data_IF_718340573555
#
_entry.id   IF_718340573555
#
_cell.length_a   1.000
_cell.length_b   1.000
_cell.length_c   1.000
_cell.angle_alpha   90.00
_cell.angle_beta   90.00
_cell.angle_gamma   90.00
#
_symmetry.space_group_name_H-M   'P 1'
#
loop_
_entity.id
_entity.type
_entity.pdbx_description
1 polymer ?
#
# COMPACT_ATOMS: atom_id res chain seq x y z
N UNK A 1 4.08 -6.33 -7.67
CA UNK A 1 5.42 -5.05 -8.05
C UNK A 1 6.28 -4.98 -6.30
N UNK A 2 7.69 -5.13 -6.78
CA UNK A 2 8.56 -5.08 -6.08
C UNK A 2 9.19 -3.66 -5.42
N UNK A 3 9.55 -3.48 -4.36
CA UNK A 3 10.13 -2.37 -4.40
C UNK A 3 11.26 -2.09 -5.28
N UNK A 4 11.94 -3.03 -5.67
CA UNK A 4 12.93 -2.43 -7.01
C UNK A 4 12.14 -1.98 -8.39
N UNK A 5 10.88 -2.60 -8.26
CA UNK A 5 10.24 -2.52 -9.86
C UNK A 5 9.81 -1.29 -9.97
N UNK A 6 9.07 -1.17 -8.67
CA UNK A 6 8.47 0.51 -8.02
C UNK A 6 9.39 0.99 -8.48
N UNK A 7 10.53 1.44 -7.83
CA UNK A 7 11.76 2.61 -7.91
C UNK A 7 12.24 2.60 -9.30
N UNK A 8 12.31 1.39 -10.23
CA UNK A 8 13.03 1.78 -11.37
C UNK A 8 11.61 2.54 -12.21
N UNK A 9 9.85 2.39 -11.81
CA UNK A 9 9.67 2.88 -12.56
C UNK A 9 9.30 4.42 -11.83
N UNK A 10 9.30 4.96 -10.72
CA UNK A 10 9.46 5.82 -10.14
C UNK A 10 10.38 7.00 -11.16
N UNK A 11 11.54 5.92 -11.47
CA UNK A 11 12.51 7.20 -11.61
C UNK A 11 12.60 7.50 -13.11
N UNK A 12 11.60 7.36 -13.83
CA UNK A 12 10.65 8.15 -14.69
C UNK A 12 10.04 9.63 -15.00
N UNK A 13 9.92 9.66 -13.89
CA UNK A 13 8.80 10.86 -12.99
C UNK A 13 9.45 11.78 -12.49
N UNK A 14 9.17 12.65 -12.76
CA UNK A 14 9.89 14.03 -11.59
C UNK A 14 9.43 14.05 -10.40
N UNK A 15 10.10 14.28 -9.24
CA UNK A 15 10.42 14.43 -8.10
C UNK A 15 9.11 15.31 -7.10
N UNK A 16 8.36 16.00 -8.07
CA UNK A 16 7.53 16.58 -7.28
C UNK A 16 6.27 16.03 -7.62
N UNK A 17 6.33 14.97 -8.52
CA UNK A 17 5.07 14.55 -9.05
C UNK A 17 4.38 13.70 -7.55
N UNK A 18 2.91 13.98 -7.10
CA UNK A 18 2.39 13.35 -6.05
C UNK A 18 2.17 11.87 -6.28
N UNK A 19 2.24 11.05 -5.13
CA UNK A 19 1.61 9.54 -5.44
C UNK A 19 0.52 9.65 -4.52
N UNK A 20 -0.46 9.31 -5.24
CA UNK A 20 -1.52 8.78 -4.80
C UNK A 20 -1.93 7.37 -4.85
N UNK A 21 -3.19 7.09 -3.78
CA UNK A 21 -3.54 5.50 -4.14
C UNK A 21 -4.96 5.56 -4.11
N UNK A 22 -5.68 4.78 -4.87
CA UNK A 22 -7.05 4.42 -4.83
C UNK A 22 -8.08 4.84 -3.66
N UNK A 23 -8.94 5.91 -3.63
CA UNK A 23 -9.73 6.17 -2.28
C UNK A 23 -10.53 5.68 -2.45
N UNK A 24 -11.55 6.00 -1.36
CA UNK A 24 -13.08 5.14 -1.11
C UNK A 24 -14.08 5.59 -2.12
N UNK A 25 -14.98 4.97 -2.97
CA UNK A 25 -15.46 4.89 -4.14
C UNK A 25 -14.91 5.40 -4.99
N UNK A 26 -14.43 6.53 -5.69
CA UNK A 26 -14.11 6.60 -6.48
C UNK A 26 -13.24 7.76 -5.90
N UNK A 27 -11.79 8.08 -7.12
CA UNK A 27 -10.96 9.21 -6.62
C UNK A 27 -9.78 8.68 -6.24
N UNK A 28 -8.99 9.65 -5.74
CA UNK A 28 -7.38 9.57 -5.33
C UNK A 28 -7.45 10.05 -4.02
N UNK A 29 -6.89 9.11 -2.81
CA UNK A 29 -6.02 9.92 -2.06
C UNK A 29 -4.18 10.26 -1.64
N UNK A 30 -4.35 11.18 -1.27
CA UNK A 30 -2.50 11.15 -0.80
C UNK A 30 -2.04 10.70 -0.14
N UNK A 31 -0.70 9.49 -0.57
CA UNK A 31 0.18 8.77 0.09
C UNK A 31 0.74 9.44 1.34
N UNK A 32 0.10 9.49 2.60
CA UNK A 32 0.71 10.10 4.04
C UNK A 32 1.93 9.67 4.44
N UNK A 33 2.03 8.60 4.32
CA UNK A 33 3.10 7.67 4.89
C UNK A 33 3.11 6.57 4.90
N UNK A 34 4.21 5.71 5.00
CA UNK A 34 4.66 4.45 4.50
C UNK A 34 5.45 3.35 5.99
N UNK A 35 4.67 2.04 5.65
CA UNK A 35 5.38 1.46 6.64
C UNK A 35 5.28 0.26 6.33
N UNK A 36 5.80 -1.24 7.08
CA UNK A 36 6.29 -2.06 6.39
C UNK A 36 5.47 -3.34 7.50
N UNK A 37 5.85 -4.41 6.83
CA UNK A 37 4.88 -5.61 7.84
C UNK A 37 4.95 -7.12 7.12
N UNK A 38 4.60 -7.88 7.67
CA UNK A 38 4.45 -9.42 7.13
C UNK A 38 3.37 -9.81 6.69
N UNK A 39 3.09 -9.87 5.75
CA UNK A 39 1.70 -10.45 5.12
C UNK A 39 1.76 -11.42 4.67
N UNK A 40 0.53 -12.30 4.84
CA UNK A 40 0.14 -13.40 3.60
C UNK A 40 -1.13 -13.75 2.97
N UNK A 41 -0.44 -14.00 2.12
CA UNK A 41 -1.91 -14.42 0.95
C UNK A 41 -3.38 -15.14 1.53
N UNK A 42 -4.22 -14.45 1.18
CA UNK A 42 -5.73 -15.24 1.83
C UNK A 42 -5.69 -16.30 0.65
N UNK A 43 -5.80 -17.54 1.43
CA UNK A 43 -6.30 -18.35 0.31
C UNK A 43 -8.03 -18.46 -0.60
N UNK A 44 -8.64 -17.76 -0.59
CA UNK A 44 -9.91 -18.00 -0.71
C UNK A 44 -10.80 -16.70 -0.73
N UNK A 45 -9.67 -15.21 -1.01
CA UNK A 45 -10.37 -14.04 -0.91
C UNK A 45 -11.51 -13.97 -1.73
N UNK A 46 -12.34 -12.98 -1.41
CA UNK A 46 -13.49 -12.73 -2.43
C UNK A 46 -12.98 -11.65 -3.25
N UNK A 47 -13.17 -10.99 -4.25
CA UNK A 47 -13.37 -10.16 -5.17
C UNK A 47 -13.36 -8.89 -4.49
N UNK A 48 -14.04 -8.36 -3.90
CA UNK A 48 -14.02 -7.41 -3.01
C UNK A 48 -13.21 -7.06 -2.03
N UNK A 49 -12.48 -8.14 -1.43
CA UNK A 49 -11.54 -8.27 -0.06
C UNK A 49 -10.03 -8.27 -0.86
N UNK A 50 -9.26 -7.58 -0.03
CA UNK A 50 -7.66 -7.88 -0.35
C UNK A 50 -7.03 -9.08 -0.78
N UNK A 51 -5.97 -9.59 -1.43
CA UNK A 51 -5.46 -10.60 -1.76
C UNK A 51 -4.62 -10.97 -0.13
N UNK A 52 -4.37 -10.16 0.61
CA UNK A 52 -3.35 -10.01 1.22
C UNK A 52 -3.98 -9.40 2.91
N UNK A 53 -3.25 -10.14 3.98
CA UNK A 53 -3.48 -9.60 5.37
C UNK A 53 -2.05 -10.19 6.53
N UNK A 54 -2.58 -8.86 7.16
CA UNK A 54 -1.12 -8.91 7.99
C UNK A 54 -1.18 -10.33 8.62
N UNK A 55 -0.45 -10.57 8.92
CA UNK A 55 0.12 -12.24 9.50
C UNK A 55 -0.42 -11.74 11.12
N UNK A 56 -0.45 -13.02 11.86
CA UNK A 56 -1.26 -12.48 13.18
C UNK A 56 -0.23 -13.23 14.17
N UNK A 57 0.74 -14.08 13.74
CA UNK A 57 1.44 -14.76 14.41
C UNK A 57 3.07 -14.02 14.84
N UNK A 58 3.35 -14.51 16.20
CA UNK A 58 4.67 -13.42 16.59
C UNK A 58 5.65 -13.19 15.66
N UNK A 59 6.65 -12.02 16.24
CA UNK A 59 7.19 -11.03 15.05
C UNK A 59 7.59 -11.84 13.85
N UNK A 60 7.43 -11.42 13.11
CA UNK A 60 7.86 -12.15 11.39
C UNK A 60 8.69 -10.91 11.07
N UNK A 61 9.67 -11.24 10.00
CA UNK A 61 10.33 -10.06 9.05
C UNK A 61 9.93 -10.16 8.33
N UNK A 62 9.61 -8.19 8.17
CA UNK A 62 8.21 -7.73 7.33
C UNK A 62 8.60 -8.36 5.89
N UNK A 63 7.54 -8.43 4.96
CA UNK A 63 7.86 -8.76 3.57
C UNK A 63 7.30 -8.01 2.75
N UNK A 64 6.49 -6.96 3.36
CA UNK A 64 6.11 -5.77 2.61
C UNK A 64 5.79 -4.55 3.24
N UNK A 65 5.55 -3.77 2.14
CA UNK A 65 5.15 -2.43 2.41
C UNK A 65 4.02 -1.89 2.04
N UNK A 66 3.25 -1.06 3.06
CA UNK A 66 2.25 -0.63 2.87
C UNK A 66 2.07 1.07 2.63
N UNK A 67 1.30 1.08 1.56
CA UNK A 67 1.09 2.52 1.52
C UNK A 67 -0.28 3.02 2.06
N UNK A 68 -0.34 4.46 2.87
CA UNK A 68 -1.44 4.82 3.92
C UNK A 68 -1.91 5.57 3.05
N UNK A 69 -3.12 6.32 3.20
CA UNK A 69 -3.43 7.97 2.85
C UNK A 69 -2.76 9.30 3.90
N UNK A 70 -3.18 10.19 3.57
CA UNK A 70 -2.93 10.72 4.37
C UNK A 70 -4.26 10.90 5.12
N UNK A 71 -3.78 10.96 6.06
CA UNK A 71 -5.26 11.82 7.52
C UNK A 71 -5.88 13.01 7.20
N UNK A 72 -7.16 12.61 7.10
CA UNK A 72 -8.07 14.14 6.69
C UNK A 72 -9.06 14.12 7.86
N UNK A 73 -8.76 15.24 8.49
CA UNK A 73 -9.91 15.95 9.28
C UNK A 73 -11.33 15.68 8.84
N UNK A 74 -12.30 14.84 9.72
CA UNK A 74 -13.58 14.58 9.38
C UNK A 74 -14.46 16.04 9.87
N UNK A 75 -14.07 16.84 9.20
CA UNK A 75 -15.27 18.31 9.69
C UNK A 75 -16.39 17.74 10.05
#
# INVERSE_FOLDING_TARGET
>A
MTKKELVEVLSQFDDDMLILIPGYESGFDLTGYVTSSHVMKIPEAHWYDGEYEVSTNSPLTPNAILLHPIERENG
#
